data_IF_639060003682
#
_entry.id   IF_639060003682
#
_cell.length_a   1.000
_cell.length_b   1.000
_cell.length_c   1.000
_cell.angle_alpha   90.00
_cell.angle_beta   90.00
_cell.angle_gamma   90.00
#
_symmetry.space_group_name_H-M   'P 1'
#
loop_
_entity.id
_entity.type
_entity.pdbx_description
1 polymer ?
#
# COMPACT_ATOMS: atom_id res chain seq x y z
N UNK A 1 7.84 3.93 16.69
CA UNK A 1 7.26 2.78 17.66
C UNK A 1 7.84 1.37 16.53
N UNK A 2 7.45 -0.17 17.20
CA UNK A 2 7.24 -0.97 16.06
C UNK A 2 6.48 -1.42 15.43
N UNK A 3 6.82 -1.78 14.16
CA UNK A 3 5.31 -1.76 13.12
C UNK A 3 4.88 -3.50 13.68
N UNK A 4 3.45 -3.11 13.77
CA UNK A 4 2.75 -4.17 13.82
C UNK A 4 2.95 -5.47 12.87
N UNK A 5 3.06 -6.20 13.23
CA UNK A 5 3.01 -7.32 12.13
C UNK A 5 1.29 -8.38 12.11
N UNK A 6 1.14 -8.12 10.69
CA UNK A 6 -0.54 -8.77 10.77
C UNK A 6 -0.58 -10.01 10.89
N UNK A 7 -1.49 -10.30 12.17
CA UNK A 7 -1.75 -11.93 12.43
C UNK A 7 -1.96 -12.52 10.95
N UNK A 8 -1.74 -14.52 11.28
CA UNK A 8 -2.75 -14.58 10.42
C UNK A 8 -4.57 -14.70 10.36
N UNK A 9 -4.59 -14.44 11.69
CA UNK A 9 -6.42 -14.07 11.92
C UNK A 9 -6.30 -12.55 10.77
N UNK A 10 -5.46 -11.63 11.15
CA UNK A 10 -5.85 -10.09 10.67
C UNK A 10 -5.93 -10.47 8.73
N UNK A 11 -4.97 -11.27 8.39
CA UNK A 11 -5.06 -11.19 6.88
C UNK A 11 -6.23 -12.28 6.63
N UNK A 12 -6.46 -13.61 7.36
CA UNK A 12 -8.39 -13.62 7.52
C UNK A 12 -9.39 -13.16 7.47
N UNK A 13 -9.40 -11.93 8.08
CA UNK A 13 -10.68 -10.98 7.84
C UNK A 13 -10.00 -10.20 7.06
N UNK A 14 -8.71 -9.44 6.67
CA UNK A 14 -8.88 -8.41 5.73
C UNK A 14 -9.15 -8.99 3.86
N UNK A 15 -9.29 -10.47 3.97
CA UNK A 15 -9.22 -11.25 2.75
C UNK A 15 -10.63 -11.31 2.42
N UNK A 16 -11.93 -12.14 4.28
CA UNK A 16 -12.53 -12.04 3.70
C UNK A 16 -13.59 -10.73 3.68
N UNK A 17 -13.08 -9.29 4.00
CA UNK A 17 -13.69 -8.40 4.10
C UNK A 17 -13.08 -7.25 2.40
N UNK A 18 -12.19 -7.81 1.76
CA UNK A 18 -12.07 -7.56 0.34
C UNK A 18 -13.06 -8.10 -0.59
N UNK A 19 -13.23 -9.36 0.20
CA UNK A 19 -14.23 -10.27 -0.69
C UNK A 19 -15.52 -9.64 -1.04
N UNK A 20 -16.16 -9.79 0.34
CA UNK A 20 -16.91 -9.04 0.60
C UNK A 20 -17.51 -7.92 0.23
N UNK A 21 -16.44 -6.84 0.31
CA UNK A 21 -17.09 -4.97 -0.11
C UNK A 21 -16.67 -5.01 -2.06
N UNK A 22 -15.81 -6.34 -2.61
CA UNK A 22 -15.95 -6.36 -3.79
C UNK A 22 -15.80 -7.42 -4.79
N UNK A 23 -17.17 -8.22 -4.79
CA UNK A 23 -17.46 -9.18 -5.18
C UNK A 23 -17.21 -9.64 -6.52
N UNK A 24 -16.78 -10.38 -7.48
CA UNK A 24 -15.88 -10.81 -8.59
C UNK A 24 -15.11 -10.06 -9.03
N UNK A 25 -14.79 -8.56 -8.41
CA UNK A 25 -13.63 -7.88 -9.05
C UNK A 25 -12.53 -8.04 -8.27
N UNK A 26 -11.61 -9.15 -9.15
CA UNK A 26 -10.30 -9.72 -8.15
C UNK A 26 -8.86 -8.46 -8.08
N UNK A 27 -9.39 -7.73 -8.93
CA UNK A 27 -7.94 -6.87 -8.83
C UNK A 27 -8.59 -5.58 -7.84
N UNK A 28 -9.60 -5.31 -7.70
CA UNK A 28 -10.07 -4.39 -6.39
C UNK A 28 -9.78 -4.98 -4.83
N UNK A 29 -10.07 -6.42 -5.08
CA UNK A 29 -9.89 -7.47 -3.73
C UNK A 29 -8.37 -7.33 -3.53
N UNK A 30 -7.47 -7.53 -4.49
CA UNK A 30 -6.24 -7.46 -4.52
C UNK A 30 -5.19 -5.78 -3.66
N UNK A 31 -6.16 -5.15 -4.51
CA UNK A 31 -5.52 -4.01 -4.16
C UNK A 31 -6.26 -3.25 -2.42
N UNK A 32 -7.46 -3.76 -2.34
CA UNK A 32 -8.12 -3.48 -0.99
C UNK A 32 -7.71 -4.55 0.45
N UNK A 33 -7.39 -5.91 0.36
CA UNK A 33 -6.48 -7.00 0.83
C UNK A 33 -5.37 -6.22 1.60
N UNK A 34 -4.14 -5.34 0.26
CA UNK A 34 -3.40 -5.26 0.84
C UNK A 34 -3.62 -3.97 1.61
N UNK A 35 -4.15 -2.74 1.31
CA UNK A 35 -4.40 -1.79 1.97
C UNK A 35 -4.91 -1.91 3.54
N UNK A 36 -5.87 -3.15 3.86
CA UNK A 36 -6.47 -3.43 5.27
C UNK A 36 -4.89 -4.03 6.07
N UNK A 37 -4.10 -4.59 5.32
CA UNK A 37 -2.84 -5.30 6.27
C UNK A 37 -2.16 -3.91 6.23
N UNK A 38 -1.60 -2.72 5.92
CA UNK A 38 -0.69 -1.74 5.80
C UNK A 38 -1.63 -1.10 6.58
N UNK A 39 -3.09 -0.67 6.84
CA UNK A 39 -4.16 -0.08 7.93
C UNK A 39 -3.70 -0.79 9.23
N UNK A 40 -3.57 -2.29 9.86
CA UNK A 40 -3.08 -2.78 10.58
C UNK A 40 -1.51 -2.50 11.02
N UNK A 41 -0.58 -2.35 9.68
CA UNK A 41 0.86 -2.57 10.30
C UNK A 41 0.85 -0.82 10.86
N UNK A 42 0.37 0.04 10.23
CA UNK A 42 0.16 1.07 10.60
C UNK A 42 0.14 1.95 11.89
N UNK A 43 -1.13 0.95 12.25
CA UNK A 43 -2.05 1.61 13.42
C UNK A 43 -1.44 2.31 14.34
N UNK A 44 -0.23 2.21 14.66
CA UNK A 44 0.81 2.74 16.03
C UNK A 44 1.87 3.66 15.24
N UNK A 45 2.00 4.03 14.31
CA UNK A 45 2.97 4.61 13.65
C UNK A 45 2.37 6.18 13.07
N UNK A 46 3.98 7.03 13.46
CA UNK A 46 3.64 8.23 12.88
C UNK A 46 3.14 8.37 11.86
N UNK A 47 3.26 9.66 11.71
CA UNK A 47 3.03 10.09 10.00
C UNK A 47 4.11 10.11 9.32
N UNK A 48 5.06 10.55 10.11
CA UNK A 48 6.17 10.31 9.52
C UNK A 48 7.18 9.10 9.48
N UNK A 49 6.99 8.62 10.50
CA UNK A 49 6.80 7.23 10.48
C UNK A 49 6.56 6.63 8.55
N UNK A 50 5.39 6.85 8.66
CA UNK A 50 4.61 5.95 7.59
C UNK A 50 5.46 7.02 6.34
N UNK A 51 5.89 7.88 5.86
CA UNK A 51 5.95 8.74 5.03
C UNK A 51 7.67 8.38 4.65
N UNK A 52 8.53 7.73 5.86
CA UNK A 52 9.67 7.25 5.74
C UNK A 52 9.87 5.72 4.81
N UNK A 53 8.63 5.32 4.96
CA UNK A 53 8.29 3.75 4.76
C UNK A 53 7.86 3.89 3.42
N UNK A 54 6.85 4.58 2.73
CA UNK A 54 6.65 4.99 1.87
C UNK A 54 7.49 5.53 1.00
N UNK A 55 8.62 6.09 1.31
CA UNK A 55 9.72 6.88 0.93
C UNK A 55 10.93 5.84 0.53
N UNK A 56 11.27 4.74 1.79
CA UNK A 56 11.81 3.20 1.17
C UNK A 56 10.97 2.36 0.26
N UNK A 57 9.88 2.47 -0.17
CA UNK A 57 9.28 1.67 -0.94
C UNK A 57 9.01 2.35 -2.27
N UNK A 58 9.13 3.42 -2.62
CA UNK A 58 9.33 4.35 -3.72
C UNK A 58 11.00 3.66 -4.29
N UNK A 59 11.98 3.98 -3.45
CA UNK A 59 13.00 3.78 -3.67
C UNK A 59 13.45 2.37 -4.28
N UNK A 60 13.07 1.48 -3.25
CA UNK A 60 12.94 -0.12 -3.96
C UNK A 60 12.27 -0.23 -5.24
N UNK A 61 11.56 0.61 -5.68
CA UNK A 61 10.44 0.30 -6.99
C UNK A 61 10.98 0.66 -7.98
N UNK A 62 12.29 1.86 -7.84
CA UNK A 62 12.56 2.67 -8.62
C UNK A 62 11.68 3.66 -8.71
N UNK A 63 10.77 4.52 -8.16
CA UNK A 63 9.92 5.39 -8.56
C UNK A 63 10.43 6.99 -8.18
N UNK A 64 11.61 7.19 -7.80
CA UNK A 64 12.39 8.14 -7.21
C UNK A 64 12.80 9.10 -8.45
N UNK A 65 12.58 8.04 -9.48
CA UNK A 65 13.22 8.73 -10.65
C UNK A 65 12.15 10.05 -10.66
N UNK A 66 12.92 11.22 -10.44
CA UNK A 66 11.81 12.24 -11.58
C UNK A 66 11.03 11.78 -12.29
N UNK A 67 9.86 12.35 -13.09
CA UNK A 67 9.46 12.66 -14.27
C UNK A 67 10.05 13.95 -14.79
N UNK A 68 11.30 13.92 -15.11
CA UNK A 68 11.90 14.83 -15.38
C UNK A 68 11.46 14.86 -17.00
N UNK A 69 10.97 16.41 -16.71
CA UNK A 69 9.97 16.94 -17.77
C UNK A 69 10.94 16.73 -19.17
N UNK A 70 10.39 15.86 -20.24
CA UNK A 70 10.83 15.25 -21.11
C UNK A 70 9.43 15.56 -22.37
N UNK A 71 9.14 16.76 -22.57
CA UNK A 71 9.29 17.39 -24.34
C UNK A 71 7.73 16.75 -24.88
N UNK A 72 6.83 17.15 -24.82
CA UNK A 72 5.84 17.63 -25.16
C UNK A 72 6.25 18.61 -26.51
N UNK A 73 7.03 18.18 -27.74
CA UNK A 73 7.55 19.15 -28.61
C UNK A 73 6.42 18.73 -29.85
N UNK A 74 5.52 19.50 -29.91
CA UNK A 74 4.47 19.47 -30.75
C UNK A 74 5.34 19.83 -31.91
N UNK A 75 5.37 18.93 -33.03
CA UNK A 75 5.73 19.01 -34.45
C UNK A 75 4.27 19.13 -34.75
#
# INVERSE_FOLDING_TARGET
MPKQIPTEEDKKKALERAKREFPGNKALQELHYIGYLLEIEWKNMTIEEIQEEVRKAKQKLGLDKKISSTTLKSK
#
